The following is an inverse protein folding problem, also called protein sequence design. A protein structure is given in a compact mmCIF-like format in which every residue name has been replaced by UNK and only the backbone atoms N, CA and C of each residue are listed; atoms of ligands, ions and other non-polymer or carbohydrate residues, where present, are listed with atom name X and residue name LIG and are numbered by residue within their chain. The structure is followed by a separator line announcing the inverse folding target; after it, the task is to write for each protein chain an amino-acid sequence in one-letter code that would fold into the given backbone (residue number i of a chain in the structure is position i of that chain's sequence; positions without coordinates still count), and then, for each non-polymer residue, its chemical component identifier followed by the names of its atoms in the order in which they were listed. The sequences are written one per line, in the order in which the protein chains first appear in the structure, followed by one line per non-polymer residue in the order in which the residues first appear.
data_IF_651790543064
#
_entry.id   IF_651790543064
#
_cell.length_a   1.000
_cell.length_b   1.000
_cell.length_c   1.000
_cell.angle_alpha   90.00
_cell.angle_beta   90.00
_cell.angle_gamma   90.00
#
_symmetry.space_group_name_H-M   'P 1'
#
loop_
_entity.id
_entity.type
_entity.pdbx_description
1 polymer ?
#
# COMPACT_ATOMS: atom_id res chain seq x y z
N UNK A 1 2.23 -15.03 -22.35
CA UNK A 1 0.82 -14.64 -21.84
C UNK A 1 -0.10 -13.99 -21.77
N UNK A 2 -1.30 -14.04 -22.47
CA UNK A 2 -2.46 -12.58 -22.03
C UNK A 2 -2.84 -12.81 -20.77
N UNK A 3 -3.23 -11.72 -19.93
CA UNK A 3 -3.69 -11.60 -18.84
C UNK A 3 -5.01 -11.50 -18.89
N UNK A 4 -6.06 -12.40 -17.88
CA UNK A 4 -7.47 -12.36 -17.92
C UNK A 4 -8.04 -11.14 -17.78
N UNK A 5 -8.89 -10.58 -18.57
CA UNK A 5 -9.69 -9.35 -19.10
C UNK A 5 -10.78 -9.00 -17.86
N UNK A 6 -11.12 -8.99 -16.92
CA UNK A 6 -11.76 -8.79 -15.86
C UNK A 6 -12.95 -7.04 -16.15
N UNK A 7 -12.17 -6.37 -16.30
CA UNK A 7 -12.65 -5.04 -16.98
C UNK A 7 -11.82 -4.16 -17.77
N UNK A 8 -12.43 -2.93 -18.58
CA UNK A 8 -11.62 -2.26 -19.62
C UNK A 8 -10.59 -1.73 -18.29
N UNK A 9 -9.40 -1.31 -19.19
CA UNK A 9 -8.37 -0.75 -18.66
C UNK A 9 -8.04 0.68 -19.09
N UNK A 10 -7.73 1.65 -18.29
CA UNK A 10 -6.76 2.89 -18.99
C UNK A 10 -5.80 2.29 -19.32
N UNK A 11 -5.28 2.88 -20.76
CA UNK A 11 -3.86 2.79 -21.55
C UNK A 11 -3.27 3.77 -20.50
N UNK A 12 -2.73 3.62 -19.50
CA UNK A 12 -1.73 4.40 -18.60
C UNK A 12 -1.20 3.78 -17.71
N UNK A 13 0.33 3.84 -17.44
CA UNK A 13 1.37 2.86 -16.66
C UNK A 13 1.99 3.55 -15.93
N UNK A 14 1.57 3.76 -15.22
CA UNK A 14 1.55 4.59 -13.07
C UNK A 14 2.76 4.26 -12.94
N UNK A 15 4.08 4.68 -12.77
CA UNK A 15 5.54 4.26 -12.21
C UNK A 15 5.56 4.51 -10.88
N UNK A 16 5.33 5.92 -10.37
CA UNK A 16 5.96 6.47 -9.39
C UNK A 16 4.69 7.53 -8.82
N UNK A 17 4.65 7.36 -7.02
CA UNK A 17 4.20 8.11 -6.64
C UNK A 17 4.51 8.68 -5.86
N UNK A 18 4.31 9.70 -5.17
CA UNK A 18 4.49 10.47 -4.15
C UNK A 18 2.92 11.38 -3.64
N UNK A 19 2.63 11.58 -2.47
CA UNK A 19 1.59 12.23 -1.84
C UNK A 19 0.22 11.67 -2.26
N UNK A 20 -0.47 12.72 -2.37
CA UNK A 20 -1.49 12.51 -4.29
C UNK A 20 -0.97 12.63 -5.26
N UNK A 21 0.30 12.91 -5.92
CA UNK A 21 0.66 12.76 -7.10
C UNK A 21 1.01 11.40 -7.55
N UNK A 22 0.62 11.47 -8.48
CA UNK A 22 1.12 10.05 -9.80
C UNK A 22 1.78 10.75 -10.70
N UNK A 23 2.65 9.46 -11.37
CA UNK A 23 3.35 9.65 -13.12
C UNK A 23 3.80 8.07 -13.68
N UNK A 24 3.06 8.82 -14.88
CA UNK A 24 3.30 7.76 -15.52
C UNK A 24 4.50 6.98 -16.30
N UNK A 25 4.62 6.23 -17.02
CA UNK A 25 5.86 5.55 -17.66
C UNK A 25 6.64 6.96 -18.62
N UNK A 26 5.51 7.68 -19.10
CA UNK A 26 6.27 8.78 -19.97
C UNK A 26 6.88 10.35 -19.39
N UNK A 27 6.39 9.81 -18.18
CA UNK A 27 6.71 11.49 -16.83
C UNK A 27 4.97 12.63 -16.82
N UNK A 28 4.28 11.68 -17.23
CA UNK A 28 3.03 12.80 -16.70
C UNK A 28 2.65 12.75 -15.74
N UNK A 29 2.73 13.70 -15.03
CA UNK A 29 1.63 13.84 -13.69
C UNK A 29 0.50 13.98 -13.42
N UNK A 30 0.08 13.21 -12.64
CA UNK A 30 -1.17 13.43 -12.71
C UNK A 30 -1.74 13.53 -10.71
N UNK A 31 -2.56 14.50 -10.53
CA UNK A 31 -3.37 14.27 -9.30
C UNK A 31 -4.28 13.30 -8.82
N UNK A 32 -3.92 12.62 -7.85
CA UNK A 32 -4.46 11.06 -7.71
C UNK A 32 -5.79 11.30 -6.44
N UNK A 33 -6.70 11.48 -6.68
CA UNK A 33 -8.13 11.72 -6.19
C UNK A 33 -8.90 10.09 -6.09
N UNK A 34 -7.96 9.22 -6.72
CA UNK A 34 -8.41 8.11 -6.83
C UNK A 34 -7.86 7.39 -5.35
N UNK A 35 -6.51 7.21 -5.58
CA UNK A 35 -6.18 6.53 -4.44
C UNK A 35 -5.71 4.95 -4.56
N UNK A 36 -5.36 4.62 -5.79
CA UNK A 36 -5.69 2.82 -6.03
C UNK A 36 -7.05 2.39 -5.50
N UNK A 37 -7.99 2.74 -5.86
CA UNK A 37 -9.54 2.50 -5.26
C UNK A 37 -9.36 2.42 -3.71
N UNK A 38 -9.30 3.82 -3.33
CA UNK A 38 -9.31 4.42 -2.02
C UNK A 38 -8.23 3.06 -0.60
N UNK A 39 -7.10 2.76 -1.76
CA UNK A 39 -6.24 1.75 -0.95
C UNK A 39 -4.97 2.59 -0.13
N UNK A 40 -4.92 3.57 -0.90
CA UNK A 40 -3.68 4.32 -0.05
C UNK A 40 -4.20 5.99 0.07
N UNK A 41 -4.53 5.46 1.77
CA UNK A 41 -4.93 6.80 2.27
C UNK A 41 -4.03 7.53 3.12
N UNK A 42 -2.91 7.48 3.31
CA UNK A 42 -1.94 8.21 4.09
C UNK A 42 -1.11 8.81 2.39
N UNK A 43 -1.34 8.76 1.25
CA UNK A 43 -0.36 9.20 0.72
C UNK A 43 0.72 8.14 -0.05
N UNK A 44 1.21 8.09 -1.64
CA UNK A 44 2.10 7.74 -1.87
C UNK A 44 3.52 7.57 -1.34
N UNK A 45 3.59 6.75 -1.37
CA UNK A 45 5.56 6.62 -0.41
C UNK A 45 5.85 7.22 0.88
N UNK A 46 4.78 7.62 1.62
CA UNK A 46 5.03 7.89 2.71
C UNK A 46 6.17 7.82 3.45
N UNK A 47 6.76 8.65 3.53
CA UNK A 47 8.38 8.32 4.31
C UNK A 47 8.37 7.37 5.59
N UNK A 48 7.66 7.45 6.51
CA UNK A 48 7.57 6.72 8.02
C UNK A 48 7.20 5.14 7.00
N UNK A 49 5.99 5.15 6.55
CA UNK A 49 5.02 3.61 5.93
C UNK A 49 6.22 3.33 5.20
N UNK A 50 7.15 3.83 4.21
CA UNK A 50 8.15 3.46 3.50
C UNK A 50 9.43 2.71 4.89
N UNK A 51 9.52 3.53 5.58
CA UNK A 51 11.07 2.94 6.59
C UNK A 51 10.10 2.10 7.21
N UNK A 52 8.91 1.93 7.89
CA UNK A 52 8.80 0.44 8.67
C UNK A 52 8.37 -0.85 7.85
N UNK A 53 7.69 -0.50 6.55
CA UNK A 53 7.67 -1.82 5.68
C UNK A 53 9.05 -2.30 5.67
N UNK A 54 10.01 -1.06 4.93
CA UNK A 54 10.84 -2.08 4.27
C UNK A 54 12.25 -2.57 5.70
N UNK A 55 12.03 -1.82 6.83
CA UNK A 55 12.48 -2.83 7.53
C UNK A 55 11.86 -3.72 8.59
N UNK A 56 10.89 -4.03 8.30
CA UNK A 56 9.93 -5.42 8.90
C UNK A 56 10.60 -6.30 7.66
N UNK A 57 10.02 -6.00 6.52
CA UNK A 57 10.18 -6.94 5.93
C UNK A 57 12.09 -7.72 5.26
N UNK A 58 12.99 -6.61 5.72
CA UNK A 58 14.13 -6.73 5.85
C UNK A 58 14.53 -7.74 7.13
N UNK A 59 13.56 -7.74 8.48
CA UNK A 59 13.88 -9.05 8.92
C UNK A 59 13.33 -9.71 8.98
N UNK A 60 11.95 -9.54 8.67
CA UNK A 60 10.66 -10.59 8.68
C UNK A 60 9.43 -10.42 7.84
N UNK A 61 9.14 -11.10 6.95
CA UNK A 61 7.97 -10.65 6.04
C UNK A 61 7.12 -11.18 6.70
N UNK A 62 7.71 -12.44 6.61
CA UNK A 62 6.19 -13.48 7.15
C UNK A 62 6.41 -14.76 7.77
N UNK A 63 5.88 -15.17 8.33
CA UNK A 63 5.84 -16.36 9.24
C UNK A 63 4.78 -17.71 8.78
N UNK A 64 3.88 -17.99 10.21
CA UNK A 64 2.88 -18.45 10.18
C UNK A 64 2.01 -17.95 11.27
N UNK A 65 0.90 -18.50 11.00
CA UNK A 65 -0.04 -17.73 11.94
C UNK A 65 -0.57 -19.33 12.85
N UNK A 66 0.11 -19.80 12.71
CA UNK A 66 0.64 -21.42 13.74
C UNK A 66 1.71 -21.22 14.81
N UNK A 67 2.15 -19.39 15.30
CA UNK A 67 2.85 -19.07 16.03
C UNK A 67 2.27 -17.87 16.62
N UNK A 68 2.86 -17.23 17.86
CA UNK A 68 2.27 -16.04 18.30
C UNK A 68 2.87 -14.70 17.51
N UNK A 69 1.83 -14.25 17.14
CA UNK A 69 2.66 -12.77 16.49
C UNK A 69 1.72 -11.67 17.25
N UNK A 70 3.17 -11.12 17.94
CA UNK A 70 3.00 -9.84 19.23
C UNK A 70 2.66 -8.77 18.20
N UNK A 71 2.64 -8.78 16.65
CA UNK A 71 2.34 -7.63 16.04
C UNK A 71 1.11 -7.10 15.71
N UNK A 72 0.40 -8.67 15.44
CA UNK A 72 -1.32 -8.60 15.32
C UNK A 72 -2.35 -8.47 16.55
N UNK A 73 -1.77 -8.93 17.93
CA UNK A 73 -2.14 -8.48 19.24
C UNK A 73 -1.97 -6.91 18.80
N UNK A 74 -1.46 -6.29 19.00
CA UNK A 74 -0.60 -5.19 19.15
C UNK A 74 -1.90 -4.40 18.31
N UNK A 75 -2.15 -4.18 16.76
CA UNK A 75 -3.35 -4.11 16.10
C UNK A 75 -4.26 -4.45 16.88
N UNK A 76 -4.80 -5.34 17.18
CA UNK A 76 -6.07 -5.75 17.76
C UNK A 76 -6.37 -4.67 18.79
N UNK A 77 -5.66 -4.62 19.85
CA UNK A 77 -5.43 -3.95 20.79
C UNK A 77 -5.90 -2.32 20.63
N UNK A 78 -4.85 -2.22 20.02
CA UNK A 78 -4.99 -0.60 19.09
C UNK A 78 -6.45 -0.07 18.56
N UNK A 79 -6.60 -0.88 17.67
CA UNK A 79 -8.20 -1.21 16.93
C UNK A 79 -9.54 -1.25 18.15
N UNK A 80 -9.08 -2.01 18.86
CA UNK A 80 -10.20 -1.84 19.71
C UNK A 80 -10.01 -0.71 21.03
N UNK A 81 -9.36 -0.15 21.24
CA UNK A 81 -8.97 1.33 21.67
C UNK A 81 -9.41 2.12 21.20
N UNK A 82 -9.88 2.36 19.29
CA UNK A 82 -9.63 3.39 18.48
C UNK A 82 -11.36 2.98 18.22
N UNK A 83 -12.23 1.92 18.59
CA UNK A 83 -13.63 1.44 18.11
C UNK A 83 -14.62 1.73 19.27
N UNK A 84 -13.63 1.90 20.50
CA UNK A 84 -14.78 2.02 21.66
C UNK A 84 -14.81 0.56 22.16
#
# INVERSE_FOLDING_TARGET
MKLYDVYPLFDINIVKGKGCHVWDEKGDEYLDLYGGHAVISIGHAHPHYVEMISNQVAQLGFYSNSVINKLQQELADRLGELSG
#
